data_IF_877989895713
#
_entry.id   IF_877989895713
#
_cell.length_a   1.000
_cell.length_b   1.000
_cell.length_c   1.000
_cell.angle_alpha   90.00
_cell.angle_beta   90.00
_cell.angle_gamma   90.00
#
_symmetry.space_group_name_H-M   'P 1'
#
loop_
_entity.id
_entity.type
_entity.pdbx_description
1 polymer ?
#
# COMPACT_ATOMS: atom_id res chain seq x y z
N UNK A 1 -18.33 19.37 -5.02
CA UNK A 1 -18.17 19.12 -6.01
C UNK A 1 -17.95 17.22 -6.00
N UNK A 2 -18.89 16.61 -6.56
CA UNK A 2 -18.18 15.30 -5.62
C UNK A 2 -17.92 14.43 -6.82
N UNK A 3 -16.35 14.24 -6.85
CA UNK A 3 -15.80 13.68 -7.59
C UNK A 3 -16.55 12.20 -7.73
N UNK A 4 -16.06 11.75 -9.02
CA UNK A 4 -16.59 10.76 -9.39
C UNK A 4 -16.13 9.72 -8.56
N UNK A 5 -16.42 8.42 -8.24
CA UNK A 5 -16.01 7.37 -7.29
C UNK A 5 -15.12 6.72 -8.07
N UNK A 6 -13.54 6.77 -7.89
CA UNK A 6 -12.48 5.58 -8.26
C UNK A 6 -12.75 4.29 -8.14
N UNK A 7 -12.64 3.51 -9.32
CA UNK A 7 -12.84 1.70 -9.57
C UNK A 7 -11.53 1.07 -9.88
N UNK A 8 -11.57 -0.12 -9.42
CA UNK A 8 -10.69 -0.91 -9.99
C UNK A 8 -9.99 -0.96 -11.46
N UNK A 9 -11.04 -0.44 -12.34
CA UNK A 9 -10.90 -0.28 -13.80
C UNK A 9 -9.89 1.09 -13.89
N UNK A 10 -9.75 2.50 -13.22
CA UNK A 10 -9.51 3.55 -13.41
C UNK A 10 -7.13 2.89 -13.27
N UNK A 11 -7.34 1.84 -12.26
CA UNK A 11 -5.90 1.67 -12.11
C UNK A 11 -5.71 0.75 -12.94
N UNK A 12 -6.25 0.08 -13.71
CA UNK A 12 -5.83 -1.25 -14.69
C UNK A 12 -4.44 -0.60 -15.89
N UNK A 13 -4.00 0.29 -15.71
CA UNK A 13 -2.76 0.51 -16.25
C UNK A 13 -1.92 0.08 -15.30
N UNK A 14 -1.72 -0.28 -14.10
CA UNK A 14 -0.86 -0.66 -13.01
C UNK A 14 -0.43 -1.75 -13.78
N UNK A 15 -0.74 -2.93 -13.57
CA UNK A 15 0.07 -4.08 -14.21
C UNK A 15 0.46 -4.16 -15.44
N UNK A 16 0.10 -3.32 -16.91
CA UNK A 16 0.47 -2.75 -18.05
C UNK A 16 2.02 -2.43 -17.98
N UNK A 17 1.85 -0.98 -17.00
CA UNK A 17 2.92 -0.56 -16.93
C UNK A 17 3.99 -0.72 -15.81
N UNK A 18 3.48 -1.22 -15.50
CA UNK A 18 4.54 -1.43 -14.11
C UNK A 18 4.69 -3.42 -13.36
N UNK A 19 4.48 -3.96 -14.55
CA UNK A 19 4.36 -5.60 -14.13
C UNK A 19 5.59 -6.26 -13.30
N UNK A 20 6.61 -5.28 -13.10
CA UNK A 20 7.86 -6.21 -12.52
C UNK A 20 7.36 -5.88 -10.90
N UNK A 21 7.01 -4.69 -10.41
CA UNK A 21 6.07 -4.65 -8.70
C UNK A 21 4.87 -4.95 -8.89
N UNK A 22 3.94 -4.99 -9.73
CA UNK A 22 2.37 -5.32 -9.77
C UNK A 22 1.73 -7.27 -9.22
N UNK A 23 3.42 -7.96 -9.71
CA UNK A 23 2.87 -9.43 -8.65
C UNK A 23 3.18 -9.29 -7.34
N UNK A 24 4.04 -8.99 -6.64
CA UNK A 24 4.07 -8.19 -5.19
C UNK A 24 4.57 -7.40 -5.11
N UNK A 25 3.87 -6.76 -3.84
CA UNK A 25 3.74 -5.29 -3.54
C UNK A 25 3.09 -5.01 -2.13
N UNK A 26 3.48 -3.84 -1.32
CA UNK A 26 2.82 -3.36 -0.21
C UNK A 26 2.85 -1.52 -0.27
N UNK A 27 1.76 -1.14 -0.90
CA UNK A 27 1.60 0.76 -0.70
C UNK A 27 0.68 1.14 0.59
N UNK A 28 1.76 1.42 0.82
CA UNK A 28 1.14 2.68 2.75
C UNK A 28 1.14 4.04 2.70
N UNK A 29 0.00 4.43 2.46
CA UNK A 29 -0.10 5.96 3.00
C UNK A 29 0.02 5.98 4.26
N UNK A 30 0.57 6.88 4.34
CA UNK A 30 0.36 7.67 6.12
C UNK A 30 0.64 8.95 6.27
N UNK A 31 -0.53 9.69 7.08
CA UNK A 31 -0.85 11.01 7.28
C UNK A 31 -0.11 11.63 8.34
N UNK A 32 0.56 12.66 8.29
CA UNK A 32 1.42 13.40 8.95
C UNK A 32 2.87 12.93 9.49
N UNK A 33 3.24 12.17 8.93
CA UNK A 33 4.57 11.80 9.15
C UNK A 33 5.35 12.21 7.77
N UNK A 34 6.49 12.56 7.75
CA UNK A 34 7.38 12.74 6.60
C UNK A 34 8.27 11.53 6.39
N UNK A 35 8.95 11.36 5.57
CA UNK A 35 9.68 10.21 5.27
C UNK A 35 10.77 9.47 6.11
N UNK A 36 11.41 10.74 6.40
CA UNK A 36 12.54 10.95 7.13
C UNK A 36 11.81 10.19 8.82
N UNK A 37 10.81 10.65 9.33
CA UNK A 37 10.27 10.72 10.52
C UNK A 37 9.64 8.90 10.71
N UNK A 38 8.38 8.07 9.36
CA UNK A 38 8.50 6.77 9.40
C UNK A 38 9.81 6.29 9.37
N UNK A 39 11.14 6.40 8.37
CA UNK A 39 12.21 5.67 8.36
C UNK A 39 12.43 5.43 10.02
N UNK A 40 12.84 5.88 10.78
CA UNK A 40 13.44 6.31 12.42
C UNK A 40 11.92 5.58 13.20
N UNK A 41 10.51 5.80 13.02
CA UNK A 41 9.47 4.84 13.30
C UNK A 41 9.61 3.50 13.11
N UNK A 42 10.44 3.01 12.04
CA UNK A 42 10.22 1.27 11.31
C UNK A 42 11.67 1.07 12.03
N UNK A 43 12.58 1.90 12.51
CA UNK A 43 14.16 1.50 13.03
C UNK A 43 14.55 0.95 11.49
N UNK A 44 14.40 2.14 10.44
CA UNK A 44 15.38 2.52 8.98
C UNK A 44 16.44 2.74 9.04
N UNK A 45 17.19 2.11 8.05
CA UNK A 45 18.20 2.50 7.42
C UNK A 45 18.23 3.61 6.15
N UNK A 46 18.52 4.29 6.20
CA UNK A 46 18.79 5.68 5.14
C UNK A 46 19.67 4.44 3.87
N UNK A 47 19.14 4.24 3.04
CA UNK A 47 19.72 4.47 1.68
C UNK A 47 19.80 5.63 0.77
N UNK A 48 20.88 5.24 -0.19
CA UNK A 48 20.77 6.18 -1.71
C UNK A 48 19.29 6.30 -2.11
N UNK A 49 19.19 7.99 -2.42
CA UNK A 49 17.72 7.79 -3.16
C UNK A 49 17.32 7.53 -4.85
N UNK A 50 16.81 6.43 -5.17
CA UNK A 50 16.69 6.75 -6.62
C UNK A 50 15.60 7.00 -7.32
N UNK A 51 15.89 7.01 -8.45
CA UNK A 51 14.40 7.76 -9.33
C UNK A 51 13.74 6.83 -10.29
N UNK A 52 12.60 7.05 -9.42
CA UNK A 52 11.33 5.82 -10.37
C UNK A 52 11.13 4.76 -9.79
N UNK A 53 10.07 3.82 -10.15
CA UNK A 53 9.62 2.98 -9.28
C UNK A 53 10.77 1.69 -9.99
N UNK A 54 10.89 1.56 -11.01
CA UNK A 54 11.72 0.64 -12.06
C UNK A 54 12.97 0.54 -11.01
N UNK A 55 13.92 1.31 -11.01
CA UNK A 55 14.98 1.61 -10.03
C UNK A 55 15.11 1.22 -8.60
N UNK A 56 14.04 1.21 -8.25
CA UNK A 56 13.51 0.72 -6.57
C UNK A 56 13.55 -0.81 -6.77
N UNK A 57 12.77 -1.02 -7.47
CA UNK A 57 12.50 -2.62 -7.72
C UNK A 57 13.66 -3.74 -8.18
N UNK A 58 14.47 -2.71 -8.80
CA UNK A 58 15.82 -3.48 -9.30
C UNK A 58 16.99 -3.32 -8.02
N UNK A 59 16.65 -2.91 -7.34
CA UNK A 59 17.43 -2.06 -6.19
C UNK A 59 17.20 -3.10 -5.06
N UNK A 60 15.72 -3.24 -4.71
CA UNK A 60 15.15 -3.92 -3.78
C UNK A 60 15.50 -6.51 -4.28
N UNK A 61 15.39 -6.28 -5.21
CA UNK A 61 15.78 -7.34 -6.24
C UNK A 61 17.10 -7.67 -6.13
N UNK A 62 18.31 -6.31 -6.01
CA UNK A 62 19.77 -6.91 -5.93
C UNK A 62 19.82 -7.25 -4.34
N UNK A 63 19.17 -6.34 -3.37
CA UNK A 63 19.40 -6.35 -2.10
C UNK A 63 19.08 -8.19 -1.31
N UNK A 64 18.04 -8.72 -1.91
CA UNK A 64 17.89 -9.81 -1.53
C UNK A 64 18.93 -10.98 -1.99
N UNK A 65 19.34 -10.60 -3.03
CA UNK A 65 20.51 -12.27 -3.50
C UNK A 65 21.63 -11.40 -2.11
N UNK A 66 21.85 -10.42 -2.00
CA UNK A 66 23.14 -10.16 -1.40
C UNK A 66 23.12 -10.07 0.81
N UNK A 67 21.74 -9.88 1.06
CA UNK A 67 21.22 -10.09 3.10
C UNK A 67 20.83 -11.44 3.28
N UNK A 68 20.91 -11.86 4.22
CA UNK A 68 20.52 -13.21 4.96
C UNK A 68 19.10 -12.97 5.11
N UNK A 69 17.97 -12.06 4.50
CA UNK A 69 16.65 -11.82 4.41
C UNK A 69 16.40 -11.05 6.03
N UNK A 70 16.99 -10.80 6.29
CA UNK A 70 16.60 -9.64 7.89
C UNK A 70 16.05 -8.47 7.69
N UNK A 71 16.15 -7.70 6.30
CA UNK A 71 15.82 -6.40 5.84
C UNK A 71 15.65 -5.93 4.66
N UNK A 72 14.75 -5.31 4.21
CA UNK A 72 14.30 -5.20 2.70
C UNK A 72 14.46 -3.49 2.33
N UNK A 73 14.26 -3.32 1.28
CA UNK A 73 14.42 -2.16 0.92
C UNK A 73 12.74 -1.98 0.75
N UNK A 74 12.65 -0.09 1.13
CA UNK A 74 11.35 0.55 1.15
C UNK A 74 11.75 1.84 -0.01
N UNK A 75 10.68 2.16 -0.68
CA UNK A 75 11.13 3.76 -1.33
C UNK A 75 9.79 4.53 -0.39
N UNK A 76 9.85 5.94 -0.34
CA UNK A 76 9.00 6.71 -0.08
C UNK A 76 9.00 8.15 -0.70
N UNK A 77 8.11 8.80 -0.79
CA UNK A 77 7.48 10.19 -0.95
C UNK A 77 6.66 10.79 -0.63
N UNK A 78 6.64 12.00 -0.39
CA UNK A 78 5.86 13.28 0.32
C UNK A 78 4.99 13.48 -0.56
N UNK A 79 3.34 13.40 -0.67
CA UNK A 79 2.22 13.74 -1.85
C UNK A 79 1.73 14.38 -0.49
N UNK A 80 1.88 15.50 -0.95
CA UNK A 80 0.58 16.44 -0.08
C UNK A 80 0.85 16.26 1.22
N UNK A 81 -0.26 15.88 2.20
CA UNK A 81 -0.18 15.86 3.57
C UNK A 81 -0.04 13.89 3.83
N UNK A 82 0.30 13.35 3.25
CA UNK A 82 0.67 11.85 3.25
C UNK A 82 2.12 11.88 3.46
N UNK A 83 2.95 10.99 3.30
CA UNK A 83 3.90 9.99 2.83
C UNK A 83 3.18 8.54 2.57
N UNK A 84 4.07 8.45 0.60
CA UNK A 84 4.15 7.19 0.25
C UNK A 84 5.14 6.66 0.73
N UNK A 85 4.69 5.57 1.05
CA UNK A 85 5.57 4.28 1.27
C UNK A 85 5.51 3.24 0.05
N UNK A 86 6.22 2.62 -0.56
CA UNK A 86 6.40 1.31 -1.58
C UNK A 86 7.10 0.06 -1.01
N UNK A 87 7.06 -0.70 -0.87
CA UNK A 87 7.85 -2.03 -0.48
C UNK A 87 7.53 -2.85 -1.69
N UNK A 88 8.70 -3.26 -2.62
CA UNK A 88 8.69 -4.37 -3.84
C UNK A 88 8.81 -5.83 -2.66
N UNK A 89 7.73 -6.33 -3.05
CA UNK A 89 7.65 -7.66 -2.02
C UNK A 89 7.53 -7.86 -1.05
N UNK A 90 7.04 -6.65 -0.44
CA UNK A 90 7.41 -6.04 1.53
C UNK A 90 5.86 -6.27 1.73
N UNK A 91 5.61 -6.81 3.03
CA UNK A 91 4.17 -7.08 3.59
C UNK A 91 4.25 -5.83 5.38
N UNK A 92 5.26 -5.33 5.26
CA UNK A 92 5.29 -4.68 6.88
C UNK A 92 3.91 -3.59 6.94
N UNK A 93 3.54 -2.95 5.59
CA UNK A 93 2.46 -2.12 5.80
C UNK A 93 1.07 -2.59 5.87
N UNK A 94 0.91 -3.83 6.49
CA UNK A 94 -0.71 -4.67 6.09
C UNK A 94 0.05 -5.37 7.92
N UNK A 95 1.08 -5.42 8.21
CA UNK A 95 1.58 -6.58 9.56
C UNK A 95 1.24 -6.06 10.91
N UNK A 96 -0.22 -6.25 11.19
CA UNK A 96 -0.73 -5.34 12.48
C UNK A 96 0.04 -5.14 13.61
N UNK A 97 1.10 -5.63 13.91
CA UNK A 97 1.78 -5.87 15.10
C UNK A 97 3.27 -4.68 14.95
N UNK A 98 3.28 -4.27 13.63
CA UNK A 98 4.48 -3.30 13.64
C UNK A 98 3.25 -2.44 13.03
N UNK A 99 2.60 -2.10 12.11
CA UNK A 99 1.15 -0.63 12.12
C UNK A 99 0.73 -0.37 13.23
N UNK A 100 0.45 -1.30 14.03
CA UNK A 100 -0.79 -0.28 14.91
C UNK A 100 0.43 0.67 16.21
N UNK A 101 1.69 0.32 16.58
CA UNK A 101 2.87 1.32 17.02
C UNK A 101 2.76 2.34 16.24
N UNK A 102 3.19 1.84 14.71
CA UNK A 102 3.68 2.65 13.73
C UNK A 102 2.52 3.78 13.24
N UNK A 103 1.39 3.82 14.10
CA UNK A 103 -0.01 4.34 13.10
C UNK A 103 -0.18 5.36 14.47
N UNK A 104 0.75 5.09 15.75
CA UNK A 104 0.61 6.20 16.37
C UNK A 104 0.68 7.64 15.70
N UNK A 105 -0.58 8.70 16.50
CA UNK A 105 -0.74 9.92 16.31
C UNK A 105 -1.18 10.12 14.46
N UNK A 106 -1.41 8.88 13.76
CA UNK A 106 -1.40 9.37 12.50
C UNK A 106 -2.29 8.23 11.77
N UNK A 107 -2.49 8.12 10.58
CA UNK A 107 -3.42 7.79 9.64
C UNK A 107 -2.88 6.79 8.62
N UNK A 108 -2.90 5.25 8.40
CA UNK A 108 -2.31 4.42 7.90
C UNK A 108 -3.36 3.31 6.99
N UNK A 109 -3.36 3.60 5.81
CA UNK A 109 -3.35 2.90 4.88
C UNK A 109 -2.34 2.59 3.87
N UNK A 110 -3.27 0.89 4.15
CA UNK A 110 -2.17 0.10 3.08
C UNK A 110 -3.24 -0.96 2.43
N UNK A 111 -2.54 -1.24 1.17
CA UNK A 111 -2.78 -2.39 0.58
C UNK A 111 -1.44 -2.93 0.40
N UNK A 112 -1.56 -4.70 -0.40
CA UNK A 112 -0.70 -5.83 -0.30
C UNK A 112 -1.18 -6.67 -1.22
N UNK A 113 -0.21 -7.45 -2.52
CA UNK A 113 -0.28 -8.34 -2.47
C UNK A 113 0.82 -9.44 -2.93
N UNK A 114 0.66 -10.66 -2.87
CA UNK A 114 1.92 -11.74 -3.42
C UNK A 114 1.43 -12.34 -4.70
N UNK A 115 2.60 -13.05 -5.53
CA UNK A 115 2.32 -13.44 -6.25
C UNK A 115 1.41 -14.98 -6.17
N UNK A 116 1.04 -15.31 -4.72
CA UNK A 116 -0.28 -16.08 -4.46
C UNK A 116 -1.30 -15.81 -4.65
N UNK A 117 -1.58 -14.34 -5.44
CA UNK A 117 -2.44 -13.48 -4.66
C UNK A 117 -3.61 -13.09 -3.61
N UNK A 118 -2.78 -13.71 -2.46
CA UNK A 118 -3.01 -13.42 -1.28
C UNK A 118 -2.96 -11.57 -0.87
N UNK A 119 -3.73 -11.08 -0.55
CA UNK A 119 -3.92 -9.81 -0.61
C UNK A 119 -4.50 -9.15 1.23
N UNK A 120 -4.02 -8.39 1.09
CA UNK A 120 -4.90 -7.85 2.56
C UNK A 120 -4.26 -5.99 2.51
N UNK A 121 -6.13 -5.29 2.60
CA UNK A 121 -5.96 -3.67 2.86
C UNK A 121 -6.19 -4.12 4.20
N UNK A 122 -5.38 -2.63 5.05
CA UNK A 122 -5.88 -2.76 6.29
C UNK A 122 -5.72 -0.59 6.37
N UNK A 123 -6.56 -0.42 7.26
CA UNK A 123 -6.65 0.71 7.67
C UNK A 123 -6.21 1.03 9.20
N UNK A 124 -5.71 1.85 9.87
CA UNK A 124 -5.62 1.96 11.19
C UNK A 124 -5.52 3.60 11.55
N UNK A 125 -6.01 4.07 12.68
CA UNK A 125 -6.17 5.59 13.24
C UNK A 125 -5.23 5.38 14.23
N UNK A 126 -4.14 6.15 14.83
CA UNK A 126 -3.73 6.28 16.25
C UNK A 126 -3.87 5.02 16.58
N UNK A 127 -2.90 4.01 16.26
CA UNK A 127 -3.32 2.71 16.64
C UNK A 127 -4.16 1.93 16.81
N UNK A 128 -5.45 1.83 16.08
CA UNK A 128 -6.57 1.61 16.17
C UNK A 128 -6.82 0.86 15.03
N UNK A 129 -6.95 -0.59 14.65
CA UNK A 129 -7.42 -1.03 13.65
C UNK A 129 -9.02 -1.17 13.13
N UNK A 130 -9.06 -0.23 12.13
CA UNK A 130 -10.79 0.44 12.20
C UNK A 130 -10.99 -0.58 10.94
N UNK A 131 -10.49 -1.27 10.49
CA UNK A 131 -10.76 -2.11 8.83
C UNK A 131 -9.65 -3.14 8.34
N UNK A 132 -9.80 -4.37 8.60
CA UNK A 132 -9.26 -4.85 7.71
C UNK A 132 -9.52 -5.86 6.83
N UNK A 133 -9.21 -6.31 5.65
CA UNK A 133 -9.89 -7.48 5.03
C UNK A 133 -8.77 -7.88 4.03
N UNK A 134 -9.02 -9.21 3.12
CA UNK A 134 -8.65 -9.56 2.11
C UNK A 134 -9.37 -9.17 0.71
N UNK A 135 -8.93 -8.22 0.00
CA UNK A 135 -9.28 -7.75 -0.97
C UNK A 135 -10.16 -8.55 -2.04
N UNK A 136 -9.77 -9.91 -2.07
CA UNK A 136 -10.41 -11.27 -2.89
C UNK A 136 -11.85 -11.30 -2.01
N UNK A 137 -12.19 -11.50 -0.53
CA UNK A 137 -12.78 -11.75 0.57
C UNK A 137 -13.11 -10.69 1.24
N UNK A 138 -13.53 -9.44 0.74
CA UNK A 138 -14.11 -8.64 1.62
C UNK A 138 -15.18 -8.45 2.29
N UNK A 139 -15.72 -9.97 2.31
CA UNK A 139 -17.23 -9.74 3.08
C UNK A 139 -16.31 -10.55 4.76
N UNK A 140 -14.81 -10.82 5.00
CA UNK A 140 -13.88 -11.36 5.75
C UNK A 140 -13.49 -10.25 6.52
N UNK A 141 -14.34 -9.42 6.98
CA UNK A 141 -13.66 -7.74 7.55
C UNK A 141 -13.69 -7.74 8.80
N UNK A 142 -12.80 -7.40 9.61
CA UNK A 142 -12.74 -6.80 11.19
C UNK A 142 -11.92 -5.42 11.18
N UNK A 143 -11.97 -5.59 12.15
CA UNK A 143 -12.21 -3.97 13.25
C UNK A 143 -12.86 -3.09 13.92
N UNK A 144 -12.49 -2.29 14.41
CA UNK A 144 -13.25 -0.95 15.65
C UNK A 144 -14.30 -0.52 14.69
N UNK A 145 -14.45 -0.64 12.99
CA UNK A 145 -15.16 0.10 12.39
C UNK A 145 -15.30 -0.45 10.80
N UNK A 146 -15.20 -1.95 11.06
CA UNK A 146 -15.57 -2.76 9.64
C UNK A 146 -16.31 -2.76 8.37
N UNK A 147 -17.42 -1.84 9.34
CA UNK A 147 -18.95 -1.54 8.21
C UNK A 147 -18.78 -0.21 7.83
N UNK A 148 -17.87 0.78 7.94
CA UNK A 148 -17.78 2.21 7.98
C UNK A 148 -17.85 2.90 6.61
N UNK A 149 -17.03 1.96 5.63
CA UNK A 149 -16.82 2.02 4.02
C UNK A 149 -17.21 1.17 3.63
N UNK A 150 -18.54 0.46 3.56
CA UNK A 150 -19.33 -0.63 2.94
C UNK A 150 -20.13 0.00 1.74
N UNK A 151 -20.83 1.39 1.62
CA UNK A 151 -21.11 1.99 0.82
C UNK A 151 -20.19 2.37 -0.26
N UNK A 152 -18.86 2.62 0.32
CA UNK A 152 -17.67 3.00 -0.94
C UNK A 152 -17.67 1.91 -1.56
N UNK A 153 -16.94 0.90 -0.70
CA UNK A 153 -16.40 -0.66 -1.37
C UNK A 153 -17.04 -1.16 -2.07
N UNK A 154 -19.09 -1.14 -1.97
CA UNK A 154 -19.39 -1.32 -3.43
C UNK A 154 -19.52 -0.74 -4.36
N UNK A 155 -19.36 0.71 -4.05
CA UNK A 155 -19.22 1.96 -5.07
C UNK A 155 -17.92 1.55 -6.46
N UNK A 156 -16.59 1.30 -5.58
CA UNK A 156 -15.48 0.98 -6.30
C UNK A 156 -14.96 -0.51 -6.98
N UNK A 157 -16.04 -1.42 -6.44
CA UNK A 157 -16.54 -2.60 -7.18
C UNK A 157 -16.04 -4.05 -6.42
N UNK A 158 -15.69 -3.97 -5.18
CA UNK A 158 -15.52 -4.82 -3.83
C UNK A 158 -17.27 -5.38 -4.03
N UNK A 159 -16.60 -7.09 -4.45
CA UNK A 159 -17.91 -7.78 -4.15
C UNK A 159 -18.63 -8.44 -3.29
N UNK A 160 -18.94 -7.86 -1.73
CA UNK A 160 -19.69 -8.55 -1.00
C UNK A 160 -20.47 -9.80 -0.52
N UNK A 161 -20.65 -10.08 -1.87
CA UNK A 161 -21.32 -11.65 -2.20
C UNK A 161 -21.08 -13.12 -2.72
N UNK A 162 -20.74 -13.81 -2.75
CA UNK A 162 -20.63 -14.83 -3.02
C UNK A 162 -20.96 -15.38 -4.77
N UNK A 163 -20.65 -14.05 -5.09
CA UNK A 163 -20.69 -13.99 -6.72
C UNK A 163 -18.92 -13.47 -7.25
N UNK A 164 -18.53 -14.62 -8.22
CA UNK A 164 -17.26 -14.40 -8.54
C UNK A 164 -17.56 -13.51 -9.62
N UNK A 165 -16.28 -12.77 -9.47
CA UNK A 165 -16.29 -11.58 -11.32
C UNK A 165 -16.10 -12.35 -12.02
N UNK A 166 -16.02 -11.94 -13.43
CA UNK A 166 -15.70 -12.22 -14.88
C UNK A 166 -14.22 -11.94 -14.28
N UNK A 167 -13.86 -10.66 -14.08
CA UNK A 167 -12.43 -10.03 -13.50
C UNK A 167 -12.49 -9.69 -12.77
N UNK A 168 -11.14 -10.37 -12.05
CA UNK A 168 -10.62 -9.72 -10.61
C UNK A 168 -10.09 -9.04 -10.56
N UNK A 169 -10.17 -7.68 -10.39
CA UNK A 169 -10.00 -6.38 -10.01
C UNK A 169 -9.72 -6.03 -8.32
N UNK A 170 -9.73 -6.85 -7.58
CA UNK A 170 -9.12 -6.48 -6.10
C UNK A 170 -8.44 -5.51 -5.55
N UNK A 171 -6.96 -6.49 -6.39
CA UNK A 171 -5.93 -5.47 -6.15
C UNK A 171 -5.99 -4.25 -6.51
N UNK A 172 -6.37 -3.40 -7.72
CA UNK A 172 -6.57 -3.18 -8.31
C UNK A 172 -7.81 -1.69 -7.55
N UNK A 173 -9.03 -2.42 -7.44
CA UNK A 173 -9.88 -1.73 -6.52
C UNK A 173 -9.33 -1.57 -4.82
N UNK A 174 -8.47 -2.08 -4.47
CA UNK A 174 -7.93 -1.59 -3.27
C UNK A 174 -7.14 -0.12 -3.41
N UNK A 175 -6.59 -0.10 -4.50
CA UNK A 175 -5.86 1.42 -4.83
C UNK A 175 -7.13 2.76 -4.91
N UNK A 176 -8.16 2.16 -5.48
CA UNK A 176 -9.47 3.05 -5.59
C UNK A 176 -9.75 3.15 -4.02
N UNK A 177 -9.43 2.30 -3.00
CA UNK A 177 -10.01 2.73 -1.52
C UNK A 177 -9.01 3.34 -1.13
N UNK A 178 -7.87 3.01 -1.20
CA UNK A 178 -7.08 4.16 -0.68
C UNK A 178 -6.81 5.21 -0.91
N UNK A 179 -7.21 5.36 -2.64
CA UNK A 179 -7.62 7.39 -2.98
C UNK A 179 -8.73 7.73 -2.17
N UNK A 180 -9.76 6.46 -1.78
CA UNK A 180 -10.82 7.22 -1.14
C UNK A 180 -11.10 8.02 -0.21
N UNK A 181 -9.75 7.02 0.88
CA UNK A 181 -9.57 7.39 2.45
C UNK A 181 -8.85 8.55 2.35
N UNK A 182 -7.85 8.68 1.27
CA UNK A 182 -6.47 9.59 1.76
C UNK A 182 -6.97 10.87 0.75
N UNK A 183 -7.70 10.80 -0.19
CA UNK A 183 -7.95 11.43 -1.02
C UNK A 183 -6.40 11.76 -2.60
N UNK A 184 -5.40 10.64 -2.24
CA UNK A 184 -3.99 10.58 -2.94
C UNK A 184 -3.92 9.51 -3.49
N UNK A 185 -4.48 9.99 -4.98
CA UNK A 185 -4.17 9.01 -6.38
C UNK A 185 -2.81 8.71 -6.56
N UNK A 186 -2.45 7.27 -7.18
CA UNK A 186 -1.34 6.98 -7.59
C UNK A 186 -1.61 7.01 -9.03
N UNK A 187 0.05 7.71 -9.79
CA UNK A 187 -0.41 7.97 -10.95
C UNK A 187 0.77 7.31 -11.38
N UNK A 188 0.83 7.10 -12.38
CA UNK A 188 2.13 6.29 -13.71
C UNK A 188 3.53 7.52 -13.22
N UNK A 189 2.94 8.55 -13.44
CA UNK A 189 3.97 10.34 -13.62
C UNK A 189 4.84 10.36 -11.79
N UNK A 190 3.64 9.68 -10.91
CA UNK A 190 4.42 9.52 -9.47
C UNK A 190 5.07 8.77 -9.33
N UNK A 191 4.66 7.65 -9.98
CA UNK A 191 5.95 6.38 -9.74
C UNK A 191 7.27 6.43 -10.95
N UNK A 192 7.25 7.29 -12.05
CA UNK A 192 8.32 7.65 -13.04
C UNK A 192 9.15 8.62 -12.72
N UNK A 193 8.56 9.22 -12.21
CA UNK A 193 9.16 10.71 -12.14
C UNK A 193 9.68 11.12 -10.49
N UNK A 194 9.24 10.45 -9.91
CA UNK A 194 9.93 10.36 -8.26
C UNK A 194 11.17 10.52 -7.95
N UNK A 195 11.99 11.21 -7.34
CA UNK A 195 12.74 10.54 -6.50
C UNK A 195 12.70 10.31 -4.98
N UNK A 196 12.62 8.72 -4.81
CA UNK A 196 12.35 8.29 -3.65
C UNK A 196 13.92 8.43 -2.74
N UNK A 197 12.95 9.01 -1.47
CA UNK A 197 13.41 8.70 -0.22
C UNK A 197 13.99 7.10 -0.17
N UNK A 198 14.98 6.23 0.25
CA UNK A 198 15.01 4.88 0.38
C UNK A 198 15.55 4.69 1.85
N UNK A 199 15.19 3.33 2.40
CA UNK A 199 16.02 2.87 3.56
C UNK A 199 15.77 1.62 3.15
N UNK A 200 16.60 0.34 4.13
CA UNK A 200 16.33 -0.86 4.43
C UNK A 200 15.53 -0.79 6.02
N UNK A 201 14.42 -1.60 5.97
CA UNK A 201 13.67 -1.52 7.35
C UNK A 201 13.94 -3.12 8.04
N UNK A 202 13.62 -3.49 8.81
CA UNK A 202 13.43 -5.01 9.09
C UNK A 202 12.39 -5.62 9.09
N UNK A 203 12.52 -6.68 8.47
CA UNK A 203 11.41 -8.02 8.16
C UNK A 203 10.69 -8.23 9.46
N UNK A 204 11.36 -8.61 10.75
CA UNK A 204 11.15 -9.08 11.28
C UNK A 204 11.80 -8.62 12.76
#
# INVERSE_FOLDING_TARGET
MGGMTKTGADYAWFENNFPDIAEAYCFTLVRGLSPAELIARLDGRPEAPLLGIAAVVDAAFAQYDLEEGDRQLVAMTTVGAWTLLIEPNGYLGVTEDRVLPASAEASWVSHFVNINAVGTFLWAEDRVLRLCFDPMFPEDRWGTAPDELLDAMERIGFHLKDESPETDLSSLAAFALAEHLTGVAITPELLQDTTFSCATVQVR
#
